data_IF_828628443678
#
_entry.id   IF_828628443678
#
_cell.length_a   1.000
_cell.length_b   1.000
_cell.length_c   1.000
_cell.angle_alpha   90.00
_cell.angle_beta   90.00
_cell.angle_gamma   90.00
#
_symmetry.space_group_name_H-M   'P 1'
#
loop_
_entity.id
_entity.type
_entity.pdbx_description
1 polymer ?
#
# COMPACT_ATOMS: atom_id res chain seq x y z
N UNK A 1 -16.89 -32.77 -0.16
CA UNK A 1 -17.47 -31.39 0.12
C UNK A 1 -17.06 -31.14 1.65
N UNK A 2 -16.12 -29.70 2.03
CA UNK A 2 -15.83 -29.53 3.39
C UNK A 2 -16.94 -29.67 3.71
N UNK A 3 -17.29 -29.87 4.97
CA UNK A 3 -18.59 -29.56 6.07
C UNK A 3 -18.46 -28.66 6.48
N UNK A 4 -17.88 -27.70 6.50
CA UNK A 4 -17.59 -26.43 7.39
C UNK A 4 -18.58 -25.52 7.92
N UNK A 5 -18.98 -25.20 8.78
CA UNK A 5 -20.46 -24.41 9.53
C UNK A 5 -19.84 -23.11 9.09
N UNK A 6 -20.60 -21.76 8.85
CA UNK A 6 -20.42 -20.50 8.36
C UNK A 6 -19.69 -19.81 9.36
N UNK A 7 -19.62 -20.28 10.68
CA UNK A 7 -18.66 -19.78 11.64
C UNK A 7 -17.31 -20.34 12.05
N UNK A 8 -16.90 -21.27 11.31
CA UNK A 8 -15.79 -22.34 11.29
C UNK A 8 -14.73 -21.65 10.81
N UNK A 9 -15.36 -20.44 9.99
CA UNK A 9 -13.86 -19.73 9.08
C UNK A 9 -13.57 -18.45 8.98
N UNK A 10 -13.13 -17.91 10.58
CA UNK A 10 -12.90 -17.21 11.03
C UNK A 10 -11.44 -16.81 10.33
N UNK A 11 -11.16 -15.77 10.10
CA UNK A 11 -9.43 -15.26 9.86
C UNK A 11 -8.97 -14.44 11.39
N UNK A 12 -7.80 -14.68 11.81
CA UNK A 12 -7.27 -14.58 13.06
C UNK A 12 -6.44 -13.06 12.94
N UNK A 13 -7.17 -12.01 13.64
CA UNK A 13 -6.60 -10.95 13.64
C UNK A 13 -5.08 -10.54 13.07
N UNK A 14 -4.38 -11.91 13.96
CA UNK A 14 -2.28 -11.53 13.81
C UNK A 14 -2.26 -11.67 12.10
N UNK A 15 -2.89 -13.37 11.68
CA UNK A 15 -2.73 -14.04 10.25
C UNK A 15 -3.05 -12.64 9.25
N UNK A 16 -4.66 -11.70 9.81
CA UNK A 16 -4.91 -10.98 8.45
C UNK A 16 -3.94 -9.22 8.89
N UNK A 17 -3.20 -9.54 10.12
CA UNK A 17 -2.32 -7.83 9.90
C UNK A 17 -0.60 -8.57 9.03
N UNK A 18 -0.31 -9.48 9.14
CA UNK A 18 0.28 -10.73 8.43
C UNK A 18 0.18 -10.20 7.27
N UNK A 19 -1.22 -10.74 7.03
CA UNK A 19 -1.20 -10.74 5.63
C UNK A 19 -1.24 -9.04 4.56
N UNK A 20 -1.71 -8.13 5.28
CA UNK A 20 -1.33 -6.80 5.39
C UNK A 20 0.18 -6.46 5.08
N UNK A 21 1.22 -6.72 5.54
CA UNK A 21 2.18 -6.51 5.60
C UNK A 21 3.14 -7.14 4.45
N UNK A 22 2.64 -8.49 3.89
CA UNK A 22 2.91 -9.27 2.74
C UNK A 22 2.27 -8.30 1.42
N UNK A 23 0.99 -7.98 1.54
CA UNK A 23 0.06 -7.28 0.81
C UNK A 23 0.87 -6.13 0.47
N UNK A 24 1.21 -4.93 1.03
CA UNK A 24 2.16 -4.48 0.96
C UNK A 24 3.44 -4.28 0.42
N UNK A 25 3.83 -5.54 0.05
CA UNK A 25 5.58 -5.60 -0.64
C UNK A 25 5.13 -6.23 -1.85
N UNK A 26 3.86 -6.37 -2.03
CA UNK A 26 4.11 -6.29 -3.67
C UNK A 26 3.35 -5.22 -4.23
N UNK A 27 3.11 -4.01 -3.71
CA UNK A 27 2.74 -2.56 -3.96
C UNK A 27 4.11 -2.01 -5.07
N UNK A 28 5.03 -1.99 -4.60
CA UNK A 28 6.08 -1.58 -5.64
C UNK A 28 5.90 -2.08 -6.79
N UNK A 29 5.68 -3.92 -6.89
CA UNK A 29 5.53 -4.10 -8.63
C UNK A 29 4.88 -3.63 -8.67
N UNK A 30 3.44 -3.80 -8.13
CA UNK A 30 2.30 -3.14 -8.85
C UNK A 30 2.05 -2.12 -9.38
N UNK A 31 3.11 -0.92 -8.78
CA UNK A 31 3.18 0.88 -9.57
C UNK A 31 4.01 0.77 -10.41
N UNK A 32 5.20 -0.07 -10.59
CA UNK A 32 6.20 -0.27 -11.30
C UNK A 32 5.49 -0.80 -13.08
N UNK A 33 4.45 -1.77 -13.07
CA UNK A 33 3.68 -2.43 -13.87
C UNK A 33 3.14 -1.60 -14.24
N UNK A 34 2.08 -0.36 -13.18
CA UNK A 34 0.76 0.06 -14.02
C UNK A 34 1.81 1.54 -14.62
N UNK A 35 2.88 1.82 -14.06
CA UNK A 35 3.68 3.04 -14.84
C UNK A 35 4.15 3.05 -15.94
N UNK A 36 4.46 0.94 -16.25
CA UNK A 36 4.89 1.01 -17.15
C UNK A 36 4.12 0.77 -18.64
N UNK A 37 2.74 0.62 -17.68
CA UNK A 37 0.96 0.81 -18.69
C UNK A 37 0.66 1.83 -19.12
N UNK A 38 1.28 3.04 -18.68
CA UNK A 38 1.15 4.55 -18.16
C UNK A 38 -0.03 4.81 -17.88
N UNK A 39 0.01 4.56 -16.55
CA UNK A 39 -1.33 4.79 -15.39
C UNK A 39 -0.10 5.62 -14.28
N UNK A 40 0.23 6.55 -14.38
CA UNK A 40 0.84 7.28 -13.83
C UNK A 40 0.67 7.61 -12.01
N UNK A 41 -1.06 7.64 -12.64
CA UNK A 41 -2.06 8.08 -11.20
C UNK A 41 -1.64 6.90 -10.25
N UNK A 42 -1.64 5.70 -10.61
CA UNK A 42 -1.44 4.68 -9.79
C UNK A 42 -0.10 5.06 -8.60
N UNK A 43 0.58 5.58 -8.81
CA UNK A 43 1.72 5.83 -7.77
C UNK A 43 1.78 6.67 -6.83
N UNK A 44 0.66 7.97 -7.32
CA UNK A 44 0.73 8.61 -5.99
C UNK A 44 -0.55 7.71 -5.23
N UNK A 45 -1.51 7.14 -5.97
CA UNK A 45 -2.95 6.70 -5.05
C UNK A 45 -2.29 5.93 -4.11
N UNK A 46 -1.72 4.72 -4.52
CA UNK A 46 -0.78 3.74 -3.78
C UNK A 46 0.36 4.49 -2.55
N UNK A 47 0.84 5.76 -3.26
CA UNK A 47 1.81 6.35 -1.94
C UNK A 47 1.17 6.63 -0.46
N UNK A 48 0.12 7.28 -0.93
CA UNK A 48 -1.03 7.48 -0.52
C UNK A 48 -1.51 6.83 0.80
N UNK A 49 -2.15 5.43 0.18
CA UNK A 49 -2.39 4.07 0.87
C UNK A 49 -1.27 3.62 1.69
N UNK A 50 -0.32 3.37 1.16
CA UNK A 50 1.06 3.10 2.11
C UNK A 50 1.23 3.83 3.05
N UNK A 51 1.15 5.37 3.02
CA UNK A 51 1.28 6.56 4.06
C UNK A 51 0.50 6.27 5.26
N UNK A 52 -0.78 6.02 4.92
CA UNK A 52 -1.98 5.73 5.68
C UNK A 52 -1.83 4.49 6.62
N UNK A 53 -1.47 3.53 5.68
CA UNK A 53 -1.17 2.24 6.30
C UNK A 53 -0.23 2.12 7.10
N UNK A 54 0.87 2.54 6.67
CA UNK A 54 2.27 2.79 8.16
C UNK A 54 1.86 3.37 9.14
N UNK A 55 1.39 4.55 8.84
CA UNK A 55 0.87 5.66 10.25
C UNK A 55 -0.36 4.31 10.81
N UNK A 56 -1.17 3.87 10.42
CA UNK A 56 -1.87 3.06 11.11
C UNK A 56 -1.08 1.92 12.03
N UNK A 57 -0.65 1.10 11.30
CA UNK A 57 0.31 -0.25 11.84
C UNK A 57 1.58 0.97 13.30
N UNK A 58 1.76 1.73 12.80
CA UNK A 58 2.71 2.43 13.96
C UNK A 58 1.53 3.05 14.90
N UNK A 59 0.56 3.47 14.89
CA UNK A 59 -0.48 3.04 15.96
C UNK A 59 -0.72 2.35 16.95
N UNK A 60 -1.16 0.91 16.30
CA UNK A 60 -1.05 -0.37 16.93
C UNK A 60 -0.35 -1.10 18.11
N UNK A 61 1.02 0.04 18.21
CA UNK A 61 2.58 -0.32 18.96
C UNK A 61 2.21 -1.56 19.57
N UNK A 62 3.02 -2.23 18.43
CA UNK A 62 2.53 -4.05 18.41
C UNK A 62 4.02 -4.33 18.90
N UNK A 63 3.33 -5.35 20.42
CA UNK A 63 4.30 -6.10 21.33
C UNK A 63 4.97 -6.94 20.56
N UNK A 64 4.77 -7.95 19.38
CA UNK A 64 4.84 -8.95 18.66
C UNK A 64 6.06 -8.43 17.75
N UNK A 65 6.96 -9.55 18.05
CA UNK A 65 8.73 -9.32 17.67
C UNK A 65 8.69 -9.61 16.00
N UNK A 66 7.79 -11.10 15.63
CA UNK A 66 7.86 -11.30 14.52
C UNK A 66 6.79 -10.10 13.72
N UNK A 67 5.84 -9.45 14.10
CA UNK A 67 4.80 -8.73 12.96
C UNK A 67 5.77 -7.41 13.27
N UNK A 68 6.64 -7.07 14.07
CA UNK A 68 7.11 -5.88 14.17
C UNK A 68 8.40 -5.45 12.96
N UNK A 69 9.11 -7.01 12.87
CA UNK A 69 9.83 -7.47 11.93
C UNK A 69 9.37 -7.42 10.36
N UNK A 70 7.81 -7.84 9.98
CA UNK A 70 7.58 -7.49 8.53
C UNK A 70 7.10 -5.92 8.59
N UNK A 71 6.37 -5.65 9.88
CA UNK A 71 6.16 -4.27 9.42
C UNK A 71 7.49 -3.17 9.18
N UNK A 72 8.67 -3.46 9.93
CA UNK A 72 9.44 -2.80 8.93
C UNK A 72 10.36 -2.60 8.20
N UNK A 73 9.91 -3.70 7.54
CA UNK A 73 9.90 -4.06 5.83
C UNK A 73 8.71 -3.24 5.12
N UNK A 74 7.55 -2.33 5.27
CA UNK A 74 6.85 -1.68 5.31
C UNK A 74 7.57 -0.19 4.27
N UNK A 75 8.57 0.25 5.47
CA UNK A 75 9.42 1.76 5.23
C UNK A 75 9.81 1.76 4.05
N UNK A 76 10.53 0.18 3.01
CA UNK A 76 11.25 0.16 2.33
C UNK A 76 10.74 -0.37 1.19
N UNK A 77 9.21 -0.68 1.29
CA UNK A 77 8.93 -0.43 0.02
C UNK A 77 7.54 0.84 -0.14
N UNK A 78 7.43 1.43 0.99
CA UNK A 78 6.94 2.77 0.58
C UNK A 78 7.87 3.49 0.16
N UNK A 79 9.30 3.71 0.58
CA UNK A 79 10.19 4.15 -0.22
C UNK A 79 11.00 3.99 -1.64
N UNK A 80 10.35 2.81 -2.18
CA UNK A 80 10.21 2.72 -3.68
C UNK A 80 9.11 2.84 -4.19
N UNK A 81 8.16 3.28 -3.73
CA UNK A 81 6.90 3.55 -4.46
C UNK A 81 7.47 5.22 -4.26
N UNK A 82 8.05 5.47 -3.42
CA UNK A 82 8.17 7.52 -3.10
C UNK A 82 9.48 7.63 -4.61
N UNK A 83 10.02 7.09 -4.62
CA UNK A 83 11.30 6.87 -5.59
C UNK A 83 10.75 6.72 -6.85
N UNK A 84 9.51 5.61 -7.47
CA UNK A 84 8.60 5.88 -8.59
C UNK A 84 7.78 7.16 -8.28
N UNK A 85 7.36 7.46 -7.77
CA UNK A 85 6.26 8.27 -7.74
C UNK A 85 7.29 10.01 -7.72
N UNK A 86 8.65 9.88 -7.42
CA UNK A 86 9.04 10.89 -7.72
C UNK A 86 9.51 11.07 -9.32
N UNK A 87 9.99 9.83 -9.71
CA UNK A 87 10.56 9.78 -10.84
C UNK A 87 9.46 10.36 -11.86
N UNK A 88 8.07 9.91 -11.94
CA UNK A 88 7.02 9.98 -12.64
C UNK A 88 6.77 11.89 -12.71
N UNK A 89 6.89 12.27 -11.38
CA UNK A 89 6.93 13.97 -11.30
C UNK A 89 7.81 14.59 -11.99
N UNK A 90 8.93 14.61 -11.53
CA UNK A 90 9.94 14.92 -12.23
C UNK A 90 9.97 14.86 -14.01
N UNK A 91 9.65 14.22 -14.66
CA UNK A 91 9.32 13.92 -16.19
C UNK A 91 8.04 14.83 -16.06
N UNK A 92 7.11 14.89 -15.50
CA UNK A 92 5.76 15.75 -15.99
C UNK A 92 4.72 14.19 -16.09
N UNK A 93 5.05 13.38 -15.90
CA UNK A 93 3.95 12.09 -16.69
C UNK A 93 2.90 11.85 -15.63
N UNK A 94 2.61 12.92 -14.67
CA UNK A 94 1.35 13.07 -13.78
C UNK A 94 -0.02 13.38 -14.66
N UNK A 95 -1.07 13.01 -15.10
CA UNK A 95 -2.12 13.57 -14.99
C UNK A 95 -2.25 15.25 -14.27
N UNK A 96 -2.28 16.02 -14.95
CA UNK A 96 -2.85 17.28 -13.78
C UNK A 96 -4.42 16.98 -13.88
N UNK A 97 -4.84 16.12 -13.02
CA UNK A 97 -5.59 16.55 -12.03
C UNK A 97 -6.12 17.66 -11.59
N UNK A 98 -5.44 18.85 -11.86
CA UNK A 98 -5.89 20.06 -10.98
C UNK A 98 -7.60 19.75 -11.35
N UNK A 99 -8.07 19.76 -10.00
CA UNK A 99 -9.34 19.98 -10.01
C UNK A 99 -10.25 21.30 -10.25
N UNK A 100 -10.53 20.90 -11.57
CA UNK A 100 -11.10 21.87 -12.21
C UNK A 100 -11.87 23.14 -11.18
N UNK A 101 -10.97 23.80 -11.29
CA UNK A 101 -11.90 25.48 -10.69
C UNK A 101 -13.26 25.37 -11.06
N UNK A 102 -13.70 25.34 -9.66
CA UNK A 102 -15.08 25.96 -9.65
C UNK A 102 -14.94 27.78 -9.67
N UNK A 103 -15.14 27.77 -10.37
CA UNK A 103 -15.48 29.18 -10.63
C UNK A 103 -16.62 29.13 -11.78
N UNK A 104 -17.43 29.54 -10.60
CA UNK A 104 -19.34 30.41 -10.92
C UNK A 104 -19.63 30.52 -9.59
#
# INVERSE_FOLDING_TARGET
MLGLKDDDFGLDLEDYLVGLCNFSSELPRYVVNQVTSGDYDCAKRVSAFLSDLYAAFRMLNLRNDLLRKRFDGMKYDLKKVEEVLYDVKIRGLLSNIEPSSTSK
#
